data_IF_734277461604
#
_entry.id   IF_734277461604
#
_cell.length_a   1.000
_cell.length_b   1.000
_cell.length_c   1.000
_cell.angle_alpha   90.00
_cell.angle_beta   90.00
_cell.angle_gamma   90.00
#
_symmetry.space_group_name_H-M   'P 1'
#
loop_
_entity.id
_entity.type
_entity.pdbx_description
1 polymer ?
#
# COMPACT_ATOMS: atom_id res chain seq x y z
N UNK A 1 2.34 -3.63 8.30
CA UNK A 1 3.59 -3.06 7.51
C UNK A 1 2.73 -2.90 5.86
N UNK A 2 2.74 -3.68 5.38
CA UNK A 2 2.39 -3.75 3.52
C UNK A 2 1.60 -2.28 3.41
N UNK A 3 0.22 -2.28 4.48
CA UNK A 3 -0.54 -1.06 4.20
C UNK A 3 0.08 0.66 4.55
N UNK A 4 1.10 0.54 5.58
CA UNK A 4 1.55 1.64 5.56
C UNK A 4 2.93 1.86 4.61
N UNK A 5 3.65 0.97 4.02
CA UNK A 5 4.56 1.01 3.04
C UNK A 5 3.76 1.50 1.49
N UNK A 6 2.18 0.92 1.64
CA UNK A 6 1.39 1.52 -0.03
C UNK A 6 0.89 2.97 0.45
N UNK A 7 0.81 3.33 1.44
CA UNK A 7 0.09 4.17 1.92
C UNK A 7 -1.66 4.23 1.37
N UNK A 8 -2.00 2.89 2.09
CA UNK A 8 -3.57 2.36 1.87
C UNK A 8 -4.17 3.21 2.66
N UNK A 9 -5.08 4.21 2.38
CA UNK A 9 -6.17 4.99 2.77
C UNK A 9 -7.40 4.12 3.21
N UNK A 10 -7.57 3.08 2.70
CA UNK A 10 -8.44 2.14 2.97
C UNK A 10 -8.61 1.66 4.20
N UNK A 11 -7.43 1.96 5.21
CA UNK A 11 -7.55 1.55 6.65
C UNK A 11 -8.26 2.35 7.36
N UNK A 12 -8.52 3.54 6.84
CA UNK A 12 -8.92 4.79 7.32
C UNK A 12 -10.47 4.00 7.53
N UNK A 13 -11.10 3.47 6.57
CA UNK A 13 -12.79 2.93 6.22
C UNK A 13 -12.39 1.69 5.97
N UNK A 14 -12.71 0.87 7.07
CA UNK A 14 -12.01 -0.61 6.93
C UNK A 14 -12.82 -1.59 6.26
N UNK A 15 -12.94 -0.93 4.94
CA UNK A 15 -13.15 -1.73 3.47
C UNK A 15 -12.20 -2.47 3.06
N UNK A 16 -12.45 -3.43 1.69
CA UNK A 16 -11.37 -4.47 1.58
C UNK A 16 -9.94 -5.04 2.40
N UNK A 17 -10.03 -4.92 3.65
CA UNK A 17 -9.34 -5.51 5.00
C UNK A 17 -9.99 -6.54 5.45
N UNK A 18 -9.19 -8.10 4.86
CA UNK A 18 -9.68 -9.05 5.48
C UNK A 18 -8.91 -9.83 6.35
N UNK A 19 -9.59 -10.10 7.17
CA UNK A 19 -8.71 -11.53 8.12
C UNK A 19 -9.25 -12.62 8.25
N UNK A 20 -8.38 -13.85 8.23
CA UNK A 20 -9.61 -14.95 7.89
C UNK A 20 -8.26 -16.08 8.94
N UNK A 21 -9.17 -17.60 9.41
CA UNK A 21 -7.75 -18.15 10.12
C UNK A 21 -8.44 -19.51 9.20
N UNK A 22 -7.20 -20.56 9.33
CA UNK A 22 -7.73 -21.67 8.64
C UNK A 22 -8.31 -22.71 9.30
N UNK A 23 -7.91 -22.68 10.87
CA UNK A 23 -9.11 -23.72 11.75
C UNK A 23 -8.99 -22.73 13.06
N UNK A 24 -10.12 -23.31 13.65
CA UNK A 24 -10.28 -22.96 15.13
C UNK A 24 -8.97 -23.00 16.02
N UNK A 25 -8.54 -21.84 16.69
CA UNK A 25 -7.75 -21.98 17.74
C UNK A 25 -6.41 -21.59 16.80
N UNK A 26 -6.44 -21.30 15.43
CA UNK A 26 -5.20 -20.97 14.79
C UNK A 26 -4.77 -19.46 14.71
N UNK A 27 -3.81 -19.17 14.16
CA UNK A 27 -3.45 -17.74 14.37
C UNK A 27 -4.12 -16.64 13.33
N UNK A 28 -4.83 -16.05 13.06
CA UNK A 28 -5.47 -14.45 12.56
C UNK A 28 -4.26 -14.83 11.43
N UNK A 29 -4.55 -14.36 9.53
CA UNK A 29 -3.77 -14.10 8.77
C UNK A 29 -4.75 -12.77 8.33
N UNK A 30 -3.80 -11.74 8.12
CA UNK A 30 -4.14 -10.87 6.83
C UNK A 30 -4.00 -10.84 5.44
N UNK A 31 -5.12 -11.16 5.14
CA UNK A 31 -5.17 -11.06 3.27
C UNK A 31 -7.05 -11.30 2.69
N UNK A 32 -6.40 -11.65 1.77
CA UNK A 32 -5.25 -11.47 0.83
C UNK A 32 -5.07 -10.10 0.89
N UNK A 33 -4.06 -9.49 0.23
CA UNK A 33 -4.01 -7.90 -0.60
C UNK A 33 -5.02 -7.88 -1.20
N UNK A 34 -5.79 -6.40 -1.32
CA UNK A 34 -6.94 -6.80 -2.23
C UNK A 34 -7.27 -5.09 -2.43
N UNK A 35 -7.44 -4.81 -3.71
CA UNK A 35 -7.99 -3.67 -3.64
C UNK A 35 -7.50 -2.34 -3.06
N UNK A 36 -6.18 -2.39 -4.35
CA UNK A 36 -5.20 -1.42 -3.22
C UNK A 36 -5.57 -0.06 -4.26
N UNK A 37 -6.41 0.37 -4.78
CA UNK A 37 -6.65 1.32 -5.62
C UNK A 37 -6.22 2.79 -4.74
N UNK A 38 -6.50 3.07 -3.38
CA UNK A 38 -6.53 3.74 -2.84
C UNK A 38 -5.04 4.36 -2.08
N UNK A 39 -4.26 3.90 -3.01
CA UNK A 39 -2.73 4.13 -2.46
C UNK A 39 -2.11 4.64 -3.09
N UNK A 40 -0.79 5.24 -2.63
CA UNK A 40 0.24 5.77 -3.45
C UNK A 40 -0.44 7.36 -3.29
N UNK A 41 -0.33 7.97 -4.12
CA UNK A 41 -0.85 8.97 -4.89
C UNK A 41 -2.18 9.41 -4.64
N UNK A 42 -2.38 8.74 -4.85
CA UNK A 42 -4.75 8.51 -4.74
C UNK A 42 -4.76 10.13 -4.74
N UNK A 43 -4.70 10.22 -3.32
CA UNK A 43 -5.03 11.99 -2.81
C UNK A 43 -4.67 12.67 -3.39
N UNK A 44 -3.58 13.19 -3.95
CA UNK A 44 -2.82 13.46 -4.79
C UNK A 44 -4.00 14.37 -6.28
N UNK A 45 -4.50 13.72 -6.48
CA UNK A 45 -5.44 13.80 -7.61
C UNK A 45 -6.40 14.59 -6.53
N UNK A 46 -7.23 14.76 -5.63
CA UNK A 46 -8.01 15.78 -5.18
C UNK A 46 -7.35 16.87 -4.03
N UNK A 47 -6.49 17.02 -4.40
CA UNK A 47 -5.68 18.27 -3.67
C UNK A 47 -5.14 18.16 -2.32
N UNK A 48 -5.27 17.14 -1.88
CA UNK A 48 -4.85 16.87 -0.53
C UNK A 48 -3.64 16.11 -0.23
N UNK A 49 -3.02 16.92 0.64
CA UNK A 49 -1.52 16.88 0.84
C UNK A 49 -1.26 15.29 1.86
N UNK A 50 -0.51 14.72 1.23
CA UNK A 50 -0.51 13.16 2.10
C UNK A 50 0.83 13.25 2.60
N UNK A 51 0.64 13.04 3.65
CA UNK A 51 1.61 13.10 5.16
C UNK A 51 1.96 11.84 4.82
N UNK A 52 3.00 11.52 4.09
CA UNK A 52 3.81 9.57 4.02
C UNK A 52 4.31 9.92 5.50
N UNK A 53 4.97 10.67 6.54
CA UNK A 53 5.10 10.40 8.01
C UNK A 53 4.45 10.13 8.72
N UNK A 54 2.86 9.63 9.10
CA UNK A 54 1.74 9.91 9.34
C UNK A 54 1.56 8.00 9.59
N UNK A 55 1.78 7.46 10.81
CA UNK A 55 1.47 6.16 10.98
C UNK A 55 -0.12 5.99 10.23
N UNK A 56 -0.13 5.52 9.70
CA UNK A 56 -1.80 4.53 9.01
C UNK A 56 -2.37 3.81 10.21
N UNK A 57 -1.21 3.20 11.47
CA UNK A 57 -1.96 2.43 12.26
C UNK A 57 -2.66 2.99 13.17
N UNK A 58 -2.30 4.39 13.07
CA UNK A 58 -2.73 4.98 14.64
C UNK A 58 -3.62 5.66 13.95
N UNK A 59 -4.52 6.41 15.02
CA UNK A 59 -5.61 7.79 14.54
C UNK A 59 -6.17 7.50 13.70
N UNK A 60 -6.59 6.41 13.46
CA UNK A 60 -7.66 6.47 12.23
C UNK A 60 -9.08 5.39 12.82
N UNK A 61 -9.96 6.01 12.22
CA UNK A 61 -11.20 4.70 12.84
C UNK A 61 -11.23 3.55 12.90
N UNK A 62 -10.66 2.96 11.80
CA UNK A 62 -10.07 1.32 11.84
C UNK A 62 -9.16 0.94 12.71
N UNK A 63 -7.84 1.71 13.04
CA UNK A 63 -7.08 1.46 14.15
C UNK A 63 -7.52 0.96 15.73
N UNK A 64 -8.66 1.19 16.03
CA UNK A 64 -8.65 0.80 17.42
C UNK A 64 -7.78 -0.61 17.53
N UNK A 65 -8.28 -1.90 16.76
CA UNK A 65 -7.44 -3.34 17.03
C UNK A 65 -6.18 -3.13 16.62
N UNK A 66 -5.91 -2.02 15.91
CA UNK A 66 -4.04 -1.83 15.61
C UNK A 66 -3.62 -0.77 16.86
N UNK A 67 -3.88 0.15 17.69
CA UNK A 67 -4.40 0.64 18.66
C UNK A 67 -3.63 -0.34 20.03
N UNK A 68 -4.41 -1.16 20.06
CA UNK A 68 -4.29 -2.53 21.17
C UNK A 68 -3.56 -3.48 20.74
N UNK A 69 -3.18 -3.77 19.29
CA UNK A 69 -2.00 -4.73 19.38
C UNK A 69 -0.15 -3.84 19.68
N UNK A 70 -0.55 -2.29 18.90
CA UNK A 70 0.55 -1.74 19.48
C UNK A 70 0.73 -0.64 20.31
N UNK A 71 -0.02 -1.74 21.69
CA UNK A 71 0.21 -1.85 23.23
C UNK A 71 1.59 -2.71 23.60
N UNK A 72 1.52 -3.50 23.07
CA UNK A 72 2.12 -4.92 22.73
C UNK A 72 3.72 -4.21 22.24
N UNK A 73 5.13 -4.78 23.16
CA UNK A 73 6.36 -4.50 22.46
C UNK A 73 6.56 -5.49 21.76
N UNK A 74 6.39 -7.17 22.19
CA UNK A 74 6.61 -8.28 20.91
C UNK A 74 5.98 -7.58 19.57
N UNK A 75 4.94 -7.00 19.39
CA UNK A 75 4.45 -6.46 18.04
C UNK A 75 5.31 -5.20 17.54
N UNK A 76 6.42 -4.35 18.38
CA UNK A 76 7.05 -3.44 17.84
C UNK A 76 8.11 -4.30 17.31
N UNK A 77 8.56 -4.91 17.75
CA UNK A 77 10.08 -6.17 17.78
C UNK A 77 9.72 -6.79 16.79
N UNK A 78 8.36 -7.53 15.88
CA UNK A 78 8.40 -8.47 15.30
C UNK A 78 8.13 -7.00 13.89
N UNK A 79 7.24 -6.25 14.29
CA UNK A 79 7.57 -4.69 13.41
C UNK A 79 9.01 -4.38 12.76
N UNK A 80 9.75 -4.29 13.79
CA UNK A 80 10.93 -3.98 13.03
C UNK A 80 11.56 -4.22 12.25
N UNK A 81 11.55 -6.18 13.47
CA UNK A 81 12.16 -7.24 12.28
C UNK A 81 11.81 -7.18 10.97
N UNK A 82 10.46 -7.65 10.90
CA UNK A 82 10.14 -7.51 9.22
C UNK A 82 10.24 -6.31 8.74
N UNK A 83 10.45 -4.99 9.19
CA UNK A 83 11.44 -3.57 8.42
C UNK A 83 12.28 -3.82 8.01
N UNK A 84 13.48 -3.90 8.75
CA UNK A 84 14.43 -4.25 8.68
C UNK A 84 14.68 -5.18 6.98
N UNK A 85 13.78 -7.07 7.54
CA UNK A 85 13.66 -7.75 6.46
C UNK A 85 13.82 -7.11 4.96
N UNK A 86 12.01 -6.43 5.22
CA UNK A 86 11.81 -5.37 3.75
C UNK A 86 13.04 -4.56 3.00
N UNK A 87 13.26 -3.97 3.62
CA UNK A 87 14.28 -2.94 3.54
C UNK A 87 15.55 -3.46 2.87
N UNK A 88 16.29 -4.61 3.59
CA UNK A 88 17.25 -5.20 2.91
C UNK A 88 17.05 -6.00 1.98
N UNK A 89 16.11 -6.60 1.73
CA UNK A 89 15.78 -8.08 0.84
C UNK A 89 14.95 -7.97 0.27
N UNK A 90 13.42 -7.54 0.36
CA UNK A 90 12.39 -7.47 -0.36
C UNK A 90 12.21 -6.37 -0.91
N UNK A 91 13.06 -4.79 -0.84
CA UNK A 91 12.28 -3.96 -1.59
C UNK A 91 13.84 -3.78 -2.45
N UNK A 92 14.84 -3.96 -2.72
CA UNK A 92 15.64 -4.15 -3.70
C UNK A 92 15.61 -4.73 -4.95
N UNK A 93 14.32 -5.99 -4.45
CA UNK A 93 14.07 -7.19 -5.98
C UNK A 93 12.71 -6.60 -6.33
N UNK A 94 12.15 -6.03 -5.19
CA UNK A 94 10.48 -5.42 -5.80
C UNK A 94 10.69 -4.01 -6.54
N UNK A 95 11.90 -2.86 -6.04
CA UNK A 95 12.22 -1.77 -7.23
C UNK A 95 13.16 -2.35 -8.45
N UNK A 96 13.64 -3.24 -8.79
CA UNK A 96 14.16 -3.82 -10.09
C UNK A 96 12.76 -4.62 -10.28
N UNK A 97 11.88 -4.91 -9.84
CA UNK A 97 11.05 -5.49 -10.89
C UNK A 97 9.62 -4.52 -10.87
N UNK A 98 9.61 -3.36 -10.29
CA UNK A 98 8.56 -1.99 -10.96
C UNK A 98 9.31 -1.36 -12.10
N UNK A 99 10.67 -1.02 -12.16
CA UNK A 99 11.92 -0.96 -12.97
C UNK A 99 11.04 -1.78 -14.31
N UNK A 100 11.77 -2.84 -14.35
CA UNK A 100 11.26 -3.78 -15.32
C UNK A 100 9.84 -3.76 -15.96
N UNK A 101 8.90 -3.82 -15.15
CA UNK A 101 7.11 -3.35 -15.70
C UNK A 101 7.24 -2.22 -15.57
N UNK A 102 7.84 -0.96 -15.94
CA UNK A 102 7.47 0.13 -16.14
C UNK A 102 8.10 -0.01 -17.60
N UNK A 103 9.46 -0.30 -17.94
CA UNK A 103 9.23 -0.80 -19.34
C UNK A 103 8.59 -1.26 -20.07
N UNK A 104 8.18 -2.28 -20.05
CA UNK A 104 7.34 -3.52 -20.73
C UNK A 104 6.35 -2.87 -20.57
N UNK A 105 5.53 -2.00 -19.86
CA UNK A 105 3.87 -1.50 -19.75
C UNK A 105 3.90 -0.29 -20.09
N UNK A 106 5.36 0.17 -20.74
CA UNK A 106 5.38 1.70 -22.08
C UNK A 106 4.53 1.96 -22.93
N UNK A 107 4.67 1.26 -23.70
CA UNK A 107 3.89 1.56 -24.96
C UNK A 107 2.61 1.24 -24.93
N UNK A 108 1.98 0.11 -24.07
CA UNK A 108 0.68 0.14 -23.40
C UNK A 108 -0.09 1.16 -22.71
N UNK A 109 0.66 1.73 -22.08
CA UNK A 109 0.39 3.09 -21.00
C UNK A 109 0.24 4.14 -21.98
N UNK A 110 1.28 4.47 -23.00
CA UNK A 110 1.06 5.72 -24.21
C UNK A 110 -0.24 5.08 -24.89
N UNK A 111 -0.38 4.21 -25.43
CA UNK A 111 -1.76 3.99 -26.17
C UNK A 111 -2.90 4.05 -25.58
N UNK A 112 -2.74 3.73 -24.04
CA UNK A 112 -4.24 4.43 -22.88
C UNK A 112 -4.59 5.00 -23.57
N UNK A 113 -3.52 6.43 -23.04
CA UNK A 113 -3.11 8.24 -22.90
C UNK A 113 -4.18 8.50 -23.78
N UNK A 114 -3.46 7.97 -25.17
CA UNK A 114 -3.85 8.47 -26.35
C UNK A 114 -5.56 7.75 -26.46
N UNK A 115 -5.71 6.31 -26.29
CA UNK A 115 -7.91 6.78 -26.40
C UNK A 115 -8.16 7.03 -25.18
N UNK A 116 -7.92 7.16 -24.43
CA UNK A 116 -8.89 7.65 -22.75
C UNK A 116 -8.55 9.33 -22.44
N UNK A 117 -7.35 9.81 -22.70
CA UNK A 117 -7.26 10.93 -22.52
C UNK A 117 -6.75 11.99 -24.02
N UNK A 118 -7.41 12.17 -25.33
CA UNK A 118 -7.07 12.60 -26.68
C UNK A 118 -6.54 14.03 -26.23
N UNK A 119 -5.09 14.77 -26.66
CA UNK A 119 -5.17 16.06 -26.20
C UNK A 119 -4.82 16.29 -25.08
N UNK A 120 -4.26 15.62 -24.14
CA UNK A 120 -3.23 15.69 -23.04
C UNK A 120 -1.50 15.51 -23.26
N UNK A 121 -0.58 16.34 -23.70
CA UNK A 121 0.57 16.25 -24.03
C UNK A 121 1.22 15.97 -22.83
N UNK A 122 0.80 16.11 -21.38
CA UNK A 122 1.24 15.30 -20.18
C UNK A 122 1.17 14.05 -20.39
N UNK A 123 2.28 12.85 -20.57
CA UNK A 123 2.22 11.92 -20.19
C UNK A 123 2.92 11.69 -18.98
N UNK A 124 2.07 12.04 -17.78
CA UNK A 124 2.62 12.34 -16.58
C UNK A 124 2.59 10.78 -15.72
N UNK A 125 3.91 9.96 -15.86
CA UNK A 125 4.02 8.76 -15.78
C UNK A 125 3.24 9.05 -14.13
N UNK A 126 3.10 9.82 -13.50
CA UNK A 126 1.83 9.62 -12.37
C UNK A 126 0.80 9.15 -12.14
N UNK A 127 0.47 9.11 -13.43
CA UNK A 127 -0.98 8.04 -13.47
C UNK A 127 -0.82 6.97 -14.08
N UNK A 128 0.23 6.20 -14.05
CA UNK A 128 0.17 4.72 -14.22
C UNK A 128 0.27 3.97 -12.84
#
# INVERSE_FOLDING_TARGET
MVQNISGNWEFAHPKSLYLYRKNRGEKFYFGPVWDFDWTAEYFTHYDQEIDYGYPLLLGTPASEMYEQISRSEAFWDCYRSEWHRFKNEIWPETKAYLERYAELLESSALRNGELWHPGREDHDSRYW
#
